data_IF_499042785520
#
_entry.id   IF_499042785520
#
_cell.length_a   1.000
_cell.length_b   1.000
_cell.length_c   1.000
_cell.angle_alpha   90.00
_cell.angle_beta   90.00
_cell.angle_gamma   90.00
#
_symmetry.space_group_name_H-M   'P 1'
#
loop_
_entity.id
_entity.type
_entity.pdbx_description
1 polymer ?
#
# COMPACT_ATOMS: atom_id res chain seq x y z
N UNK A 1 6.14 11.99 -16.91
CA UNK A 1 7.14 11.66 -17.54
C UNK A 1 8.56 10.26 -17.12
N UNK A 2 8.78 9.84 -17.84
CA UNK A 2 10.04 8.87 -17.48
C UNK A 2 10.71 9.51 -16.43
N UNK A 3 11.51 8.76 -15.07
CA UNK A 3 12.74 9.47 -14.71
C UNK A 3 13.77 8.45 -15.24
N UNK A 4 14.71 9.19 -15.85
CA UNK A 4 15.83 8.39 -16.19
C UNK A 4 16.53 8.25 -15.14
N UNK A 5 16.99 7.08 -14.29
CA UNK A 5 18.08 6.48 -13.57
C UNK A 5 19.63 6.52 -14.93
N UNK A 6 20.98 6.90 -14.37
CA UNK A 6 22.01 6.78 -15.29
C UNK A 6 23.03 6.05 -14.11
N UNK A 7 22.63 4.62 -14.67
CA UNK A 7 24.21 4.42 -14.02
C UNK A 7 25.49 3.80 -14.51
N UNK A 8 26.49 4.74 -14.27
CA UNK A 8 27.43 4.73 -14.91
C UNK A 8 28.49 3.67 -14.17
N UNK A 9 28.81 3.06 -15.26
CA UNK A 9 29.85 1.79 -15.01
C UNK A 9 30.99 1.81 -15.79
N UNK A 10 31.59 2.61 -15.17
CA UNK A 10 33.34 2.55 -15.28
C UNK A 10 34.19 1.67 -15.39
N UNK A 11 34.56 1.11 -16.58
CA UNK A 11 35.46 -0.52 -16.53
C UNK A 11 36.75 0.14 -17.06
N UNK A 12 38.27 -0.04 -15.68
CA UNK A 12 39.47 0.52 -16.49
C UNK A 12 39.86 -0.31 -17.03
N UNK A 13 40.66 -0.17 -18.83
CA UNK A 13 40.89 -0.85 -19.47
C UNK A 13 40.78 0.46 -20.87
N UNK A 14 42.25 -0.29 -21.01
CA UNK A 14 42.92 1.07 -22.39
C UNK A 14 41.62 1.76 -23.25
N UNK A 15 41.84 2.78 -23.24
CA UNK A 15 41.15 3.35 -24.44
C UNK A 15 39.40 3.37 -24.55
N UNK A 16 39.05 4.61 -24.64
CA UNK A 16 37.33 4.76 -24.47
C UNK A 16 36.82 4.51 -23.32
N UNK A 17 36.46 5.64 -22.62
CA UNK A 17 34.98 5.37 -21.89
C UNK A 17 33.66 4.92 -22.55
N UNK A 18 33.25 3.80 -22.91
CA UNK A 18 31.69 3.64 -23.38
C UNK A 18 31.03 3.71 -22.45
N UNK A 19 30.36 4.88 -22.19
CA UNK A 19 29.35 5.02 -20.76
C UNK A 19 28.20 4.52 -21.82
N UNK A 20 27.71 3.38 -21.08
CA UNK A 20 26.14 2.57 -21.61
C UNK A 20 25.32 2.81 -20.52
N UNK A 21 24.66 3.94 -21.25
CA UNK A 21 22.99 4.38 -20.24
C UNK A 21 21.98 3.32 -20.34
N UNK A 22 21.94 2.67 -19.30
CA UNK A 22 21.05 1.61 -19.26
C UNK A 22 19.45 2.43 -18.49
N UNK A 23 18.55 2.71 -19.39
CA UNK A 23 17.13 3.20 -19.34
C UNK A 23 16.82 2.35 -18.16
N UNK A 24 16.89 2.15 -16.56
CA UNK A 24 15.87 1.35 -16.26
C UNK A 24 14.56 2.23 -16.07
N UNK A 25 13.36 1.33 -17.09
CA UNK A 25 12.17 1.51 -17.10
C UNK A 25 11.63 1.06 -15.76
N UNK A 26 11.24 1.84 -14.68
CA UNK A 26 10.45 1.11 -13.85
C UNK A 26 8.96 1.54 -13.95
N UNK A 27 8.51 -0.46 -14.03
CA UNK A 27 6.79 -0.51 -13.90
C UNK A 27 6.39 -0.09 -12.98
N UNK A 28 5.14 0.74 -12.83
CA UNK A 28 4.44 0.65 -11.21
C UNK A 28 3.16 -0.23 -11.54
N UNK A 29 3.79 -1.19 -12.32
CA UNK A 29 2.71 -2.55 -12.25
C UNK A 29 3.21 -3.54 -12.84
N UNK A 30 2.84 -5.13 -12.22
CA UNK A 30 3.67 -5.82 -12.78
C UNK A 30 4.64 -6.42 -11.79
N UNK A 31 6.11 -7.20 -12.80
CA UNK A 31 7.46 -7.39 -11.72
C UNK A 31 7.89 -6.15 -11.59
N UNK A 32 8.56 -5.78 -10.39
CA UNK A 32 9.62 -4.79 -10.59
C UNK A 32 10.95 -5.00 -10.47
N UNK A 33 11.29 -6.20 -11.34
CA UNK A 33 12.34 -6.40 -12.10
C UNK A 33 12.31 -5.75 -14.12
N UNK A 34 11.05 -6.46 -14.74
CA UNK A 34 11.21 -6.59 -15.77
C UNK A 34 9.73 -6.32 -16.29
N UNK A 35 8.87 -5.78 -15.41
CA UNK A 35 7.47 -4.80 -15.67
C UNK A 35 6.87 -6.16 -16.28
N UNK A 36 7.25 -7.71 -16.71
CA UNK A 36 5.90 -8.41 -17.10
C UNK A 36 4.84 -9.03 -15.92
N UNK A 37 3.86 -9.46 -16.37
CA UNK A 37 2.70 -9.88 -15.32
C UNK A 37 3.12 -11.02 -14.33
N UNK A 38 2.27 -10.31 -13.10
CA UNK A 38 2.83 -11.64 -11.80
C UNK A 38 1.41 -12.17 -12.05
N UNK A 39 1.93 -13.85 -12.17
CA UNK A 39 1.38 -15.56 -11.64
C UNK A 39 0.89 -15.58 -10.79
N UNK A 40 0.31 -15.86 -10.26
CA UNK A 40 -0.42 -16.23 -8.76
C UNK A 40 -0.93 -17.60 -9.29
N UNK A 41 0.22 -18.73 -8.32
CA UNK A 41 -0.10 -20.65 -8.00
C UNK A 41 -1.13 -20.81 -6.75
N UNK A 42 -2.30 -21.83 -7.54
CA UNK A 42 -2.33 -22.41 -6.16
C UNK A 42 -2.09 -23.14 -4.74
N UNK A 43 -0.83 -23.43 -4.89
CA UNK A 43 -0.11 -23.97 -4.22
C UNK A 43 1.01 -23.42 -3.66
N UNK A 44 1.54 -22.72 -2.53
CA UNK A 44 3.17 -22.40 -2.22
C UNK A 44 3.95 -23.19 -2.62
N UNK A 45 5.20 -22.22 -3.45
CA UNK A 45 6.57 -23.00 -3.48
C UNK A 45 7.50 -22.13 -2.91
N UNK A 46 8.50 -22.58 -2.56
CA UNK A 46 9.36 -22.22 -2.00
C UNK A 46 10.33 -21.38 -3.30
N UNK A 47 10.92 -19.80 -3.02
CA UNK A 47 11.40 -18.82 -4.37
C UNK A 47 12.54 -18.53 -3.69
N UNK A 48 13.47 -18.41 -4.23
CA UNK A 48 14.60 -16.85 -3.54
C UNK A 48 14.48 -15.80 -4.13
N UNK A 49 14.47 -14.61 -3.31
CA UNK A 49 14.20 -13.79 -3.55
C UNK A 49 15.78 -13.10 -4.58
N UNK A 50 14.82 -12.41 -5.65
CA UNK A 50 16.10 -11.52 -6.51
C UNK A 50 17.15 -10.55 -5.64
N UNK A 51 16.37 -9.61 -4.63
CA UNK A 51 17.03 -8.87 -4.19
C UNK A 51 18.07 -9.50 -3.01
N UNK A 52 16.96 -9.58 -1.59
CA UNK A 52 18.38 -10.25 -0.62
C UNK A 52 18.48 -11.67 -0.60
N UNK A 53 18.12 -12.61 -1.73
CA UNK A 53 18.79 -14.06 -2.04
C UNK A 53 17.92 -15.12 -1.01
N UNK A 54 17.10 -14.63 -0.12
CA UNK A 54 16.74 -15.48 0.93
C UNK A 54 15.88 -16.18 0.19
N UNK A 55 15.58 -17.39 0.69
CA UNK A 55 14.15 -18.31 0.18
C UNK A 55 12.99 -17.71 1.05
N UNK A 56 11.46 -18.00 0.52
CA UNK A 56 10.45 -17.46 1.00
C UNK A 56 9.65 -18.40 0.34
N UNK A 57 8.65 -18.65 1.17
CA UNK A 57 7.12 -19.67 0.36
C UNK A 57 6.44 -18.48 0.44
N UNK A 58 6.23 -18.69 -1.31
CA UNK A 58 5.00 -17.43 -1.71
C UNK A 58 4.05 -18.54 -2.90
N UNK A 59 3.26 -17.41 -3.47
CA UNK A 59 1.95 -18.14 -4.29
C UNK A 59 1.87 -17.03 -5.48
N UNK A 60 3.23 -16.23 -5.80
CA UNK A 60 3.11 -15.12 -6.47
C UNK A 60 4.49 -15.25 -7.35
N UNK A 61 4.18 -15.32 -8.26
CA UNK A 61 5.77 -15.32 -9.62
C UNK A 61 5.54 -14.26 -10.63
N UNK A 62 6.79 -13.63 -10.70
CA UNK A 62 6.76 -13.22 -12.35
C UNK A 62 6.53 -14.30 -13.65
N UNK A 63 5.89 -14.35 -14.80
CA UNK A 63 6.21 -14.94 -15.80
C UNK A 63 7.61 -15.60 -16.39
N UNK A 64 8.43 -14.08 -16.04
CA UNK A 64 9.96 -14.84 -16.62
C UNK A 64 10.69 -15.04 -15.21
N UNK A 65 10.09 -15.65 -14.41
CA UNK A 65 10.87 -16.46 -13.12
C UNK A 65 11.76 -15.14 -12.07
N UNK A 66 11.17 -14.24 -12.00
CA UNK A 66 11.77 -13.29 -10.89
C UNK A 66 10.65 -13.20 -9.54
N UNK A 67 10.98 -13.54 -8.45
CA UNK A 67 10.41 -13.40 -7.62
C UNK A 67 11.24 -12.32 -6.37
N UNK A 68 10.61 -11.81 -5.47
CA UNK A 68 10.91 -10.58 -5.00
C UNK A 68 9.66 -10.84 -3.71
N UNK A 69 10.41 -11.05 -2.47
CA UNK A 69 9.87 -11.39 -1.20
C UNK A 69 9.13 -9.82 -0.44
N UNK A 70 8.13 -10.07 -0.16
CA UNK A 70 7.65 -9.20 0.86
C UNK A 70 7.82 -7.48 1.92
N UNK A 71 9.47 -8.18 1.77
CA UNK A 71 10.16 -7.37 2.60
C UNK A 71 10.91 -6.19 1.71
N UNK A 72 11.67 -7.04 1.08
CA UNK A 72 12.36 -6.34 0.01
C UNK A 72 11.31 -5.48 -1.03
N UNK A 73 10.08 -6.14 -1.45
CA UNK A 73 9.10 -5.45 -1.90
C UNK A 73 8.42 -4.02 -1.29
N UNK A 74 8.47 -4.32 0.32
CA UNK A 74 8.20 -2.95 0.82
C UNK A 74 9.05 -2.21 1.25
N UNK A 75 10.42 -2.15 0.83
CA UNK A 75 11.67 -1.17 1.39
C UNK A 75 11.27 0.41 0.87
N UNK A 76 10.55 0.47 0.60
CA UNK A 76 10.24 2.02 0.58
C UNK A 76 9.65 2.37 1.25
N UNK A 77 9.53 1.79 2.34
CA UNK A 77 8.52 2.39 4.01
C UNK A 77 9.27 3.39 3.94
N UNK A 78 10.81 3.95 4.16
CA UNK A 78 11.73 4.92 4.90
C UNK A 78 11.14 6.03 4.57
N UNK A 79 10.65 6.14 2.91
CA UNK A 79 10.54 7.49 2.49
C UNK A 79 8.94 8.08 2.43
N UNK A 80 8.03 6.74 2.70
CA UNK A 80 6.95 7.38 3.00
C UNK A 80 6.42 8.22 4.19
N UNK A 81 7.06 6.99 5.57
CA UNK A 81 7.35 7.14 6.78
C UNK A 81 7.83 8.70 7.26
N UNK A 82 8.60 8.99 6.35
CA UNK A 82 9.55 10.12 6.50
C UNK A 82 8.60 11.43 6.44
N UNK A 83 8.15 11.42 5.37
CA UNK A 83 7.00 12.11 4.54
C UNK A 83 6.33 12.92 5.81
N UNK A 84 5.21 11.36 5.73
CA UNK A 84 4.30 11.68 6.93
C UNK A 84 4.39 12.49 8.47
N UNK A 85 5.30 11.70 8.65
CA UNK A 85 5.85 12.34 10.15
C UNK A 85 6.32 13.87 10.25
N UNK A 86 6.38 14.32 9.07
CA UNK A 86 6.64 15.88 8.78
C UNK A 86 5.44 16.31 8.03
N UNK A 87 4.72 15.70 8.09
CA UNK A 87 2.84 16.47 7.25
C UNK A 87 2.41 16.60 8.58
N UNK A 88 1.96 18.15 8.33
CA UNK A 88 1.12 18.49 8.76
C UNK A 88 -0.81 18.99 8.13
N UNK A 89 -0.87 17.80 7.18
CA UNK A 89 -2.16 17.85 6.65
C UNK A 89 -3.13 16.62 7.35
N UNK A 90 -4.18 17.10 7.00
CA UNK A 90 -5.79 16.38 8.30
C UNK A 90 -5.71 15.68 7.38
N UNK A 91 -6.35 15.79 6.18
CA UNK A 91 -7.02 14.99 5.50
C UNK A 91 -6.85 13.63 4.52
N UNK A 92 -7.01 12.48 5.33
CA UNK A 92 -6.35 11.16 5.29
C UNK A 92 -6.21 10.37 3.79
N UNK A 93 -7.17 10.80 2.93
CA UNK A 93 -7.06 10.70 1.31
C UNK A 93 -6.55 11.64 1.06
N UNK A 94 -5.74 12.57 0.98
CA UNK A 94 -5.03 13.12 0.15
C UNK A 94 -3.63 12.98 0.80
N UNK A 95 -3.60 12.61 2.15
CA UNK A 95 -1.99 12.12 2.50
C UNK A 95 -1.94 10.73 1.71
N UNK A 96 -2.89 10.10 1.34
CA UNK A 96 -2.97 8.61 0.95
C UNK A 96 -2.45 8.85 -0.31
N UNK A 97 -2.65 9.50 -1.83
CA UNK A 97 -2.72 10.50 -2.65
C UNK A 97 -1.30 10.75 -3.01
N UNK A 98 -0.42 11.37 -1.63
CA UNK A 98 0.92 12.14 -1.70
C UNK A 98 1.58 10.94 -1.36
N UNK A 99 1.16 9.87 -0.61
CA UNK A 99 2.21 8.48 -0.40
C UNK A 99 2.00 7.87 -1.68
N UNK A 100 1.53 7.81 -2.21
CA UNK A 100 0.96 6.31 -4.11
C UNK A 100 1.19 7.14 -4.61
N UNK A 101 1.52 8.64 -4.85
CA UNK A 101 2.28 9.37 -5.96
C UNK A 101 3.84 9.24 -6.04
N UNK A 102 4.16 8.51 -4.94
CA UNK A 102 5.92 8.16 -4.61
C UNK A 102 6.59 7.01 -5.89
N UNK A 103 7.59 7.75 -6.37
CA UNK A 103 7.74 6.42 -7.46
C UNK A 103 7.98 4.86 -7.19
N UNK A 104 8.46 4.84 -5.75
CA UNK A 104 9.07 3.72 -5.20
C UNK A 104 7.66 2.66 -4.56
N UNK A 105 6.11 3.80 -4.75
CA UNK A 105 5.37 2.67 -4.08
C UNK A 105 4.38 1.94 -5.95
N UNK A 106 3.84 0.61 -5.63
CA UNK A 106 3.54 0.24 -6.69
C UNK A 106 2.17 0.30 -6.76
N UNK A 107 1.87 0.05 -7.93
CA UNK A 107 -0.01 -0.53 -8.12
C UNK A 107 -0.33 -0.84 -7.23
N UNK A 108 0.09 -2.37 -7.00
CA UNK A 108 -0.16 -3.35 -5.89
C UNK A 108 1.24 -4.07 -4.85
N UNK A 109 0.97 -4.01 -4.10
CA UNK A 109 1.98 -4.44 -2.96
C UNK A 109 1.74 -4.48 -1.60
N UNK A 110 2.51 -5.60 -0.56
CA UNK A 110 2.42 -5.45 0.56
C UNK A 110 2.00 -4.14 1.13
N UNK A 111 3.35 -2.63 0.87
CA UNK A 111 3.40 -2.06 1.18
C UNK A 111 2.21 -1.08 1.59
N UNK A 112 1.03 -1.33 0.71
CA UNK A 112 -0.36 -0.68 0.96
C UNK A 112 -0.75 -1.42 2.41
N UNK A 113 -0.39 -2.48 3.01
CA UNK A 113 -0.98 -3.03 4.36
C UNK A 113 -0.22 -1.91 5.59
N UNK A 114 1.22 -1.25 5.42
CA UNK A 114 1.87 -0.32 5.87
C UNK A 114 0.97 1.12 5.85
N UNK A 115 1.09 1.29 4.66
CA UNK A 115 0.82 2.73 4.52
C UNK A 115 -0.86 3.12 5.04
N UNK A 116 -1.69 2.45 4.73
CA UNK A 116 -3.27 2.74 5.39
C UNK A 116 -3.13 2.94 6.92
N UNK A 117 -2.39 2.08 7.83
CA UNK A 117 -2.23 2.58 9.16
C UNK A 117 -1.62 4.24 9.49
N UNK A 118 -0.14 4.24 9.01
CA UNK A 118 0.58 5.10 8.95
C UNK A 118 -0.21 6.98 8.58
N UNK A 119 -1.57 6.57 7.56
CA UNK A 119 -2.00 7.45 6.72
C UNK A 119 -2.53 8.09 7.96
N UNK A 120 -3.90 7.09 8.07
CA UNK A 120 -4.89 7.26 9.22
C UNK A 120 -4.21 7.61 10.90
N UNK A 121 -2.71 7.40 11.18
CA UNK A 121 -2.29 7.97 12.40
C UNK A 121 -1.40 9.20 12.18
N UNK A 122 -1.34 9.49 10.82
CA UNK A 122 -0.88 10.80 10.66
C UNK A 122 -1.64 11.83 10.58
N UNK A 123 -3.01 11.29 10.36
CA UNK A 123 -4.12 12.14 9.83
C UNK A 123 -4.95 12.11 11.52
N UNK A 124 -4.86 11.27 12.68
CA UNK A 124 -5.26 10.97 13.20
C UNK A 124 -4.84 12.60 14.48
N UNK A 125 -3.22 12.10 14.60
CA UNK A 125 -2.11 13.08 15.16
C UNK A 125 -2.94 14.89 14.82
N UNK A 126 -2.63 14.88 13.28
CA UNK A 126 -2.62 16.36 13.05
C UNK A 126 -4.02 16.60 12.90
N UNK A 127 -5.16 15.76 13.82
CA UNK A 127 -6.40 16.50 13.72
C UNK A 127 -6.86 16.67 14.91
N UNK A 128 -5.77 16.48 15.99
CA UNK A 128 -6.05 16.41 17.65
C UNK A 128 -5.67 15.29 18.21
N UNK A 129 -5.70 14.43 17.84
CA UNK A 129 -5.70 13.04 18.29
C UNK A 129 -4.75 12.64 19.21
N UNK A 130 -4.55 11.93 20.01
CA UNK A 130 -3.26 12.05 21.80
C UNK A 130 -2.31 10.34 21.02
N UNK A 131 -1.45 10.83 20.42
CA UNK A 131 -0.60 9.84 19.80
C UNK A 131 0.97 10.25 20.18
N UNK A 132 2.19 9.31 20.30
CA UNK A 132 3.15 9.58 20.16
C UNK A 132 3.63 9.22 18.60
N UNK A 133 3.22 10.29 17.69
CA UNK A 133 2.96 9.96 16.00
C UNK A 133 4.81 9.02 15.59
N UNK A 134 5.66 9.51 15.84
CA UNK A 134 6.79 8.50 15.31
C UNK A 134 6.96 7.31 15.82
N UNK A 135 6.86 6.76 17.63
CA UNK A 135 6.59 5.35 17.57
C UNK A 135 5.19 4.83 16.88
N UNK A 136 4.02 5.51 16.59
CA UNK A 136 2.94 5.01 15.94
C UNK A 136 3.58 4.26 14.83
N UNK A 137 4.13 5.57 14.19
CA UNK A 137 3.82 5.15 12.47
C UNK A 137 5.31 3.70 12.56
N UNK A 138 6.42 3.97 13.13
CA UNK A 138 7.17 2.42 13.45
C UNK A 138 6.29 1.37 13.73
N UNK A 139 5.64 1.18 14.72
CA UNK A 139 4.46 0.12 14.68
C UNK A 139 3.65 -0.30 13.93
N UNK A 140 3.30 0.70 13.10
CA UNK A 140 2.49 0.65 12.08
C UNK A 140 2.68 -0.07 11.06
N UNK A 141 4.01 0.13 10.67
CA UNK A 141 4.98 -0.86 9.82
C UNK A 141 5.72 -1.89 10.04
N UNK A 142 5.98 -1.91 11.39
CA UNK A 142 6.03 -3.37 12.14
C UNK A 142 5.03 -3.95 11.93
N UNK A 143 4.06 -4.02 11.89
CA UNK A 143 2.88 -4.43 12.26
C UNK A 143 1.96 -4.88 10.31
N UNK A 144 1.76 -3.79 9.83
CA UNK A 144 1.79 -4.21 8.24
C UNK A 144 2.68 -4.82 7.82
N UNK A 145 4.09 -4.89 8.24
CA UNK A 145 4.55 -5.69 7.33
C UNK A 145 4.18 -7.01 7.39
N UNK A 146 3.49 -7.89 8.79
CA UNK A 146 3.39 -8.99 8.93
C UNK A 146 2.38 -9.35 8.28
N UNK A 147 1.89 -8.31 7.45
CA UNK A 147 0.73 -9.02 6.34
C UNK A 147 0.80 -9.19 4.94
N UNK A 148 0.95 -10.60 5.12
CA UNK A 148 2.04 -11.09 3.76
C UNK A 148 0.87 -11.10 2.30
N UNK A 149 1.56 -10.52 1.30
CA UNK A 149 1.20 -10.31 0.03
C UNK A 149 -0.18 -11.37 -0.28
N UNK A 150 -0.91 -10.94 -1.06
CA UNK A 150 -2.04 -11.96 -1.05
C UNK A 150 -2.83 -12.14 -0.55
N UNK A 151 -2.98 -12.09 0.91
CA UNK A 151 -3.96 -12.04 1.73
C UNK A 151 -5.07 -11.99 1.47
N UNK A 152 -5.35 -11.03 0.67
CA UNK A 152 -6.84 -10.47 0.52
C UNK A 152 -7.46 -11.89 -0.59
N UNK A 153 -6.57 -12.46 -1.03
CA UNK A 153 -7.37 -13.27 -2.17
C UNK A 153 -7.22 -14.72 -1.62
N UNK A 154 -6.28 -15.35 -0.96
CA UNK A 154 -6.31 -16.52 -0.24
C UNK A 154 -6.47 -16.79 0.81
N UNK A 155 -6.94 -15.66 1.31
CA UNK A 155 -7.24 -15.18 3.46
C UNK A 155 -8.50 -14.96 3.60
N UNK A 156 -9.03 -14.05 2.27
CA UNK A 156 -10.10 -13.04 2.54
C UNK A 156 -10.17 -12.23 3.65
N UNK A 157 -8.86 -11.53 3.73
CA UNK A 157 -8.27 -10.71 4.53
C UNK A 157 -7.30 -9.33 3.54
N UNK A 158 -8.28 -8.27 3.53
CA UNK A 158 -7.98 -7.55 2.36
C UNK A 158 -6.93 -6.59 3.71
N UNK A 159 -5.22 -6.64 3.34
CA UNK A 159 -4.24 -5.82 4.33
C UNK A 159 -4.46 -4.25 4.11
N UNK A 160 -5.29 -3.76 3.61
CA UNK A 160 -6.03 -2.41 3.96
C UNK A 160 -6.44 -1.95 4.95
N UNK A 161 -7.76 -3.52 5.47
CA UNK A 161 -9.03 -3.36 6.27
C UNK A 161 -7.57 -3.71 7.60
N UNK A 162 -6.82 -5.18 7.54
CA UNK A 162 -6.21 -5.10 8.53
C UNK A 162 -5.26 -4.05 9.12
N UNK A 163 -4.73 -3.09 8.09
CA UNK A 163 -3.85 -1.46 8.23
C UNK A 163 -5.02 -1.13 9.57
N UNK A 164 -6.30 -1.15 8.37
CA UNK A 164 -7.10 -0.24 9.30
C UNK A 164 -7.28 -0.54 11.03
N UNK A 165 -7.39 -1.58 11.02
CA UNK A 165 -7.34 -2.17 12.69
C UNK A 165 -6.36 -2.26 13.41
N UNK A 166 -5.08 -2.33 12.49
CA UNK A 166 -3.38 -2.17 13.45
C UNK A 166 -3.40 -0.25 13.46
N UNK A 167 -4.16 0.51 13.04
CA UNK A 167 -4.41 1.76 13.95
C UNK A 167 -5.26 1.96 14.47
N UNK A 168 -6.29 1.32 14.75
CA UNK A 168 -7.03 1.57 15.92
C UNK A 168 -6.82 0.84 16.88
N UNK A 169 -5.83 -0.69 16.77
CA UNK A 169 -5.38 -1.27 18.05
C UNK A 169 -3.73 -0.12 18.61
N UNK A 170 -3.03 0.64 17.39
CA UNK A 170 -2.55 1.67 17.97
C UNK A 170 -3.26 2.40 18.87
N UNK A 171 -3.78 3.52 18.44
CA UNK A 171 -4.50 4.36 19.17
C UNK A 171 -5.21 4.10 20.17
N UNK A 172 -5.62 2.85 20.71
CA UNK A 172 -6.59 1.83 21.46
C UNK A 172 -5.17 1.37 22.76
N UNK A 173 -4.07 1.28 22.19
CA UNK A 173 -3.27 0.44 23.17
C UNK A 173 -3.89 -1.05 23.15
N UNK A 174 -4.91 -1.02 22.11
CA UNK A 174 -5.08 -2.88 22.62
C UNK A 174 -4.15 -4.18 22.15
N UNK A 175 -4.36 -5.13 23.23
CA UNK A 175 -3.76 -6.21 23.02
C UNK A 175 -4.52 -7.25 23.01
N UNK A 176 -4.32 -8.60 23.25
CA UNK A 176 -5.11 -9.89 23.27
C UNK A 176 -5.93 -10.01 24.91
N UNK A 177 -4.89 -9.51 25.97
CA UNK A 177 -5.65 -9.63 27.14
C UNK A 177 -6.83 -8.01 27.61
N UNK A 178 -6.54 -7.03 27.14
CA UNK A 178 -6.93 -5.91 26.99
C UNK A 178 -8.94 -6.37 26.35
N UNK A 179 -9.54 -6.60 27.52
CA UNK A 179 -11.23 -7.31 27.53
C UNK A 179 -12.07 -5.81 27.28
N UNK A 180 -11.25 -4.40 27.75
CA UNK A 180 -11.94 -3.15 27.61
C UNK A 180 -12.06 -2.68 25.92
N UNK A 181 -10.66 -2.68 24.65
CA UNK A 181 -10.98 -2.43 23.88
C UNK A 181 -10.34 -3.23 22.50
N UNK A 182 -10.46 -4.46 23.35
CA UNK A 182 -10.35 -5.61 22.39
C UNK A 182 -10.72 -5.72 21.18
N UNK A 183 -11.92 -5.49 21.05
CA UNK A 183 -13.01 -5.73 20.02
C UNK A 183 -12.92 -4.01 18.95
N UNK A 184 -12.46 -3.13 19.27
CA UNK A 184 -12.15 -2.21 18.67
C UNK A 184 -11.54 -2.19 17.22
N UNK A 185 -10.26 -2.63 17.61
CA UNK A 185 -9.78 -3.48 15.87
C UNK A 185 -10.56 -4.04 15.02
N UNK A 186 -10.66 -4.84 15.86
CA UNK A 186 -11.80 -6.19 14.88
C UNK A 186 -12.92 -5.98 13.77
N UNK A 187 -13.96 -4.48 15.22
CA UNK A 187 -15.12 -4.08 14.43
C UNK A 187 -14.86 -2.91 13.07
N UNK A 188 -13.94 -2.18 13.01
CA UNK A 188 -13.13 -1.70 12.24
C UNK A 188 -12.60 -2.46 10.89
N UNK A 189 -11.70 -3.45 11.07
CA UNK A 189 -11.32 -4.47 10.25
C UNK A 189 -12.83 -4.91 9.64
N UNK A 190 -13.66 -5.62 10.31
CA UNK A 190 -14.59 -5.88 9.68
C UNK A 190 -15.83 -5.23 8.93
N UNK A 191 -16.00 -3.78 9.34
CA UNK A 191 -16.70 -2.88 8.67
C UNK A 191 -16.05 -2.38 7.39
N UNK A 192 -14.50 -2.75 7.43
CA UNK A 192 -13.72 -2.10 6.52
C UNK A 192 -13.66 -3.35 5.18
N UNK A 193 -13.62 -4.85 5.45
CA UNK A 193 -13.74 -6.03 5.04
C UNK A 193 -15.15 -5.97 4.27
N UNK A 194 -16.26 -5.54 4.84
CA UNK A 194 -17.57 -5.65 4.38
C UNK A 194 -17.42 -4.60 2.78
N UNK A 195 -17.32 -3.25 3.36
CA UNK A 195 -17.69 -2.25 1.96
C UNK A 195 -16.25 -2.75 1.05
N UNK A 196 -15.05 -3.09 1.30
CA UNK A 196 -14.25 -3.80 0.27
C UNK A 196 -14.32 -4.51 -0.29
N UNK A 197 -15.53 -5.80 0.24
CA UNK A 197 -16.28 -7.18 -0.21
C UNK A 197 -17.16 -6.48 -1.42
N UNK A 198 -18.23 -5.85 -1.13
CA UNK A 198 -18.99 -5.06 -1.80
C UNK A 198 -18.73 -4.00 -3.20
N UNK A 199 -17.68 -3.70 -2.86
CA UNK A 199 -16.83 -2.99 -4.32
C UNK A 199 -16.36 -3.81 -4.78
N UNK A 200 -16.50 -5.15 -4.88
CA UNK A 200 -15.69 -5.92 -6.02
C UNK A 200 -14.51 -6.59 -6.10
N UNK A 201 -14.53 -7.26 -7.31
CA UNK A 201 -12.96 -7.70 -7.51
C UNK A 201 -12.85 -7.35 -8.98
N UNK A 202 -11.29 -7.16 -9.79
CA UNK A 202 -10.12 -8.06 -8.26
C UNK A 202 -9.61 -6.90 -8.03
N UNK A 203 -8.56 -7.44 -6.94
CA UNK A 203 -7.65 -6.84 -5.95
C UNK A 203 -7.26 -5.30 -7.04
N UNK A 204 -7.32 -4.18 -6.36
CA UNK A 204 -7.08 -3.11 -6.58
C UNK A 204 -6.61 -2.33 -4.95
N UNK A 205 -5.07 -2.23 -4.56
CA UNK A 205 -4.59 -1.61 -3.60
C UNK A 205 -5.26 -0.29 -3.38
N UNK A 206 -4.94 0.25 -4.29
CA UNK A 206 -5.64 1.93 -4.32
C UNK A 206 -6.71 2.16 -4.25
N UNK A 207 -7.67 1.35 -4.55
CA UNK A 207 -9.51 1.60 -4.18
C UNK A 207 -9.44 0.79 -2.83
N UNK A 208 -8.97 -0.48 -2.86
CA UNK A 208 -9.35 -1.02 -1.20
C UNK A 208 -8.38 0.26 0.41
N UNK A 209 -7.36 0.38 -0.08
CA UNK A 209 -7.36 1.81 0.62
C UNK A 209 -7.58 3.23 0.81
N UNK A 210 -8.34 3.74 -0.11
CA UNK A 210 -9.30 4.34 -0.09
C UNK A 210 -10.61 4.28 0.89
N UNK A 211 -10.88 3.02 0.65
CA UNK A 211 -12.41 2.08 1.03
C UNK A 211 -11.72 2.19 2.86
N UNK A 212 -10.58 2.07 2.73
CA UNK A 212 -10.65 1.19 4.32
C UNK A 212 -10.22 2.52 4.80
N UNK A 213 -9.76 4.12 4.55
CA UNK A 213 -9.55 4.77 5.20
C UNK A 213 -10.61 6.10 5.28
N UNK A 214 -11.48 5.77 4.37
CA UNK A 214 -13.12 6.63 4.33
C UNK A 214 -13.66 6.03 5.47
N UNK A 215 -13.72 4.41 5.72
CA UNK A 215 -14.26 4.04 6.93
C UNK A 215 -13.77 4.15 7.78
N UNK A 216 -12.31 4.80 8.46
CA UNK A 216 -11.66 4.19 9.24
C UNK A 216 -11.89 6.36 9.57
N UNK A 217 -11.83 7.10 9.15
CA UNK A 217 -11.87 8.53 9.25
C UNK A 217 -13.72 8.30 9.94
N UNK A 218 -14.97 7.71 9.05
CA UNK A 218 -16.01 7.95 9.91
C UNK A 218 -16.08 7.35 11.39
N UNK A 219 -15.43 6.03 11.22
CA UNK A 219 -15.27 5.13 12.90
C UNK A 219 -14.80 5.88 13.49
N UNK A 220 -13.68 7.05 13.84
CA UNK A 220 -12.54 7.42 14.24
C UNK A 220 -13.53 8.77 15.08
N UNK A 221 -14.22 9.14 13.81
CA UNK A 221 -15.32 10.30 14.50
C UNK A 221 -16.39 10.04 15.67
N UNK A 222 -16.96 8.75 15.21
CA UNK A 222 -17.78 8.17 16.14
C UNK A 222 -17.37 7.20 17.23
N UNK A 223 -15.96 6.80 17.57
CA UNK A 223 -15.96 5.66 18.40
C UNK A 223 -14.42 6.90 19.39
N UNK A 224 -13.87 7.56 18.87
CA UNK A 224 -12.82 8.49 19.00
C UNK A 224 -12.92 9.81 19.25
N UNK A 225 -14.01 10.40 18.77
CA UNK A 225 -14.21 12.03 19.06
C UNK A 225 -13.45 12.62 17.80
N UNK A 226 -12.64 12.15 17.17
CA UNK A 226 -11.66 13.23 16.65
C UNK A 226 -12.13 13.17 14.84
N UNK A 227 -12.34 14.03 14.45
CA UNK A 227 -12.86 14.25 13.14
C UNK A 227 -11.39 14.63 11.72
N UNK A 228 -11.77 13.43 10.83
CA UNK A 228 -10.54 13.81 9.96
C UNK A 228 -11.36 14.13 8.99
N UNK A 229 -11.09 15.55 8.45
CA UNK A 229 -11.49 15.44 6.94
C UNK A 229 -11.15 15.10 5.79
N UNK A 230 -12.74 14.49 5.49
CA UNK A 230 -12.49 13.29 3.89
C UNK A 230 -13.05 13.98 3.14
N UNK A 231 -11.83 14.17 2.27
CA UNK A 231 -12.82 14.95 0.66
C UNK A 231 -11.85 13.91 -0.10
N UNK A 232 -13.28 13.18 -0.96
CA UNK A 232 -12.94 11.96 -2.05
C UNK A 232 -12.57 12.81 -3.01
N UNK A 233 -11.33 12.18 -3.53
CA UNK A 233 -10.73 12.50 -5.06
C UNK A 233 -10.96 11.03 -5.35
N UNK A 234 -10.86 11.67 -7.31
CA UNK A 234 -10.66 10.71 -8.00
C UNK A 234 -9.39 10.30 -8.39
N UNK A 235 -9.36 8.50 -8.67
CA UNK A 235 -8.32 7.84 -8.72
C UNK A 235 -7.49 8.21 -10.20
N UNK A 236 -6.27 8.76 -10.36
CA UNK A 236 -4.90 8.89 -11.45
C UNK A 236 -4.41 7.28 -12.04
N UNK A 237 -4.47 6.82 -10.96
CA UNK A 237 -3.63 5.27 -11.46
C UNK A 237 -4.47 4.42 -12.67
N UNK A 238 -5.85 5.00 -12.77
CA UNK A 238 -6.39 3.75 -13.93
C UNK A 238 -5.75 3.69 -14.91
N UNK A 239 -4.90 4.15 -15.51
CA UNK A 239 -3.97 4.43 -16.94
C UNK A 239 -3.12 2.73 -16.55
N UNK A 240 -2.62 3.02 -15.39
CA UNK A 240 -1.68 2.16 -14.65
C UNK A 240 -1.73 0.57 -14.27
N UNK A 241 -3.10 0.71 -14.01
CA UNK A 241 -3.66 -1.13 -13.51
C UNK A 241 -4.53 -1.65 -14.47
N UNK A 242 -4.18 -2.74 -15.16
CA UNK A 242 -4.52 -3.51 -16.03
C UNK A 242 -6.11 -4.38 -15.89
N UNK A 243 -5.87 -3.84 -14.20
CA UNK A 243 -7.34 -4.53 -13.51
C UNK A 243 -8.03 -3.95 -13.17
N UNK A 244 -7.97 -2.56 -13.89
CA UNK A 244 -9.13 -1.71 -13.63
C UNK A 244 -10.58 -2.10 -13.65
N UNK A 245 -11.50 -1.54 -12.59
CA UNK A 245 -12.99 -1.63 -13.07
C UNK A 245 -13.01 -0.85 -13.70
N UNK A 246 -12.90 0.25 -13.70
CA UNK A 246 -12.93 1.73 -14.64
C UNK A 246 -14.59 2.34 -14.23
N UNK A 247 -15.52 2.61 -15.41
CA UNK A 247 -16.24 3.14 -14.71
C UNK A 247 -17.05 2.45 -13.54
N UNK A 248 -17.09 1.24 -13.09
CA UNK A 248 -17.57 0.60 -11.88
C UNK A 248 -16.84 0.76 -11.00
N UNK A 249 -16.04 1.60 -10.71
CA UNK A 249 -14.96 1.77 -9.52
C UNK A 249 -15.70 3.29 -9.43
N UNK A 250 -15.96 3.58 -7.89
CA UNK A 250 -16.56 5.11 -7.95
C UNK A 250 -15.52 6.23 -7.81
N UNK A 251 -14.39 5.41 -7.53
CA UNK A 251 -13.25 6.37 -7.55
C UNK A 251 -12.54 6.96 -8.93
N UNK A 252 -13.35 6.38 -9.91
CA UNK A 252 -12.66 6.27 -11.35
C UNK A 252 -12.50 7.78 -11.92
N UNK A 253 -11.23 7.98 -12.39
CA UNK A 253 -10.97 9.41 -12.69
C UNK A 253 -10.80 9.90 -14.30
N UNK A 254 -11.28 8.61 -14.85
CA UNK A 254 -11.61 8.62 -16.79
C UNK A 254 -12.50 9.24 -16.96
N UNK A 255 -12.88 9.86 -18.15
CA UNK A 255 -13.79 10.57 -19.04
C UNK A 255 -14.90 9.40 -19.02
N UNK A 256 -15.66 9.22 -18.88
CA UNK A 256 -16.95 8.32 -18.77
C UNK A 256 -17.17 8.69 -20.30
N UNK A 257 -17.18 7.70 -21.42
CA UNK A 257 -17.75 8.46 -22.15
C UNK A 257 -19.05 8.03 -22.64
N UNK A 258 -19.72 9.22 -22.74
CA UNK A 258 -21.35 9.22 -22.56
C UNK A 258 -21.53 9.15 -24.13
N UNK A 259 -22.42 7.41 -23.82
CA UNK A 259 -23.01 6.89 -24.96
C UNK A 259 -23.27 7.80 -25.90
N UNK A 260 -22.38 7.99 -27.12
CA UNK A 260 -23.55 8.39 -28.60
C UNK A 260 -24.65 7.93 -29.18
#
# INVERSE_FOLDING_TARGET
MPVTVIIVVVKRGDAAVKVQIHKKKYSRSGCLICGRPVVYTRQSVIYTCRICKAEFEGNAICEAGHYICDGCHASSQADFVKMLAASEEKAPIKLLDMVTGLKNVHMHGPEHHSIVPCVLLTAYHNSGGVIELAASLETAVKRGGQVTGGSCGYWGACGAAVGAGIYASIVTGSNPLNKAVWSIPQLLTAQCLEKIAASGGPRCCKRTSRIAIETAAEFTKEHFGVEMPVKISKCTFYMHNKECLREDCVYYGGVMNAEI
#
